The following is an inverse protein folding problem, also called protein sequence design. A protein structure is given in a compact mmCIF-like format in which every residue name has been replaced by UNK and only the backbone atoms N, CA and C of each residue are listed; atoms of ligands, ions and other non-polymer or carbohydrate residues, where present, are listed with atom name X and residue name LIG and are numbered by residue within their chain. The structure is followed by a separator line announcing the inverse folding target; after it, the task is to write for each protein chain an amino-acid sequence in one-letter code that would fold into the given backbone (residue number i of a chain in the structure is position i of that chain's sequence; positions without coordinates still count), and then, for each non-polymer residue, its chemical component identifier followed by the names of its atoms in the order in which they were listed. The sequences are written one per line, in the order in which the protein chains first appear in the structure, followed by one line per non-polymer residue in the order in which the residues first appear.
data_IF_711859105677
#
_entry.id   IF_711859105677
#
_cell.length_a   1.000
_cell.length_b   1.000
_cell.length_c   1.000
_cell.angle_alpha   90.00
_cell.angle_beta   90.00
_cell.angle_gamma   90.00
#
_symmetry.space_group_name_H-M   'P 1'
#
loop_
_entity.id
_entity.type
_entity.pdbx_description
1 polymer ?
#
# COMPACT_ATOMS: atom_id res chain seq x y z
N UNK A 1 4.23 -74.49 -41.01
CA UNK A 1 3.91 -72.96 -41.66
C UNK A 1 4.38 -72.63 -40.10
N UNK A 2 5.24 -71.51 -39.87
CA UNK A 2 5.38 -70.81 -38.66
C UNK A 2 4.56 -69.77 -38.39
N UNK A 3 4.03 -69.86 -37.20
CA UNK A 3 2.93 -68.66 -36.55
C UNK A 3 3.99 -67.44 -36.42
N UNK A 4 3.60 -66.19 -36.81
CA UNK A 4 4.73 -65.16 -36.99
C UNK A 4 4.74 -64.48 -35.40
N UNK A 5 6.12 -64.47 -34.97
CA UNK A 5 6.31 -63.38 -33.56
C UNK A 5 5.79 -62.42 -33.82
N UNK A 6 4.86 -61.96 -32.90
CA UNK A 6 4.47 -60.31 -32.96
C UNK A 6 5.62 -59.91 -31.75
N UNK A 7 6.36 -59.11 -32.73
CA UNK A 7 6.98 -57.73 -31.98
C UNK A 7 6.38 -56.90 -31.49
N UNK A 8 6.44 -56.77 -30.68
CA UNK A 8 5.37 -55.17 -29.33
C UNK A 8 6.80 -54.62 -29.35
N UNK A 9 6.37 -53.72 -30.05
CA UNK A 9 7.58 -52.25 -30.38
C UNK A 9 7.31 -51.28 -29.26
N UNK A 10 8.19 -51.34 -28.60
CA UNK A 10 8.42 -50.74 -27.33
C UNK A 10 8.47 -48.79 -27.37
N UNK A 11 6.95 -48.20 -27.81
CA UNK A 11 7.31 -46.71 -28.20
C UNK A 11 8.13 -46.37 -26.96
N UNK A 12 9.31 -45.33 -27.38
CA UNK A 12 10.08 -44.50 -26.00
C UNK A 12 9.58 -43.46 -26.10
N UNK A 13 8.70 -43.68 -25.29
CA UNK A 13 8.11 -42.21 -24.15
C UNK A 13 9.27 -41.38 -23.73
N UNK A 14 10.43 -41.31 -23.83
CA UNK A 14 11.47 -40.33 -23.36
C UNK A 14 11.37 -39.08 -23.45
N UNK A 15 11.05 -38.22 -24.43
CA UNK A 15 10.71 -36.92 -24.45
C UNK A 15 9.78 -36.26 -23.98
N UNK A 16 8.08 -37.08 -23.52
CA UNK A 16 7.29 -36.09 -23.04
C UNK A 16 7.95 -35.92 -21.22
N UNK A 17 8.50 -37.19 -21.21
CA UNK A 17 8.69 -36.85 -19.46
C UNK A 17 9.96 -35.53 -18.71
N UNK A 18 10.83 -35.38 -20.05
CA UNK A 18 11.36 -34.33 -20.15
C UNK A 18 10.81 -33.18 -19.77
N UNK A 19 9.78 -32.61 -21.30
CA UNK A 19 9.10 -31.79 -21.25
C UNK A 19 7.85 -31.53 -19.95
N UNK A 20 7.25 -32.75 -19.40
CA UNK A 20 5.99 -32.22 -18.55
C UNK A 20 7.06 -32.26 -16.97
N UNK A 21 8.54 -32.47 -16.93
CA UNK A 21 9.24 -32.07 -15.49
C UNK A 21 9.48 -30.30 -16.26
N UNK A 22 10.05 -29.99 -16.76
CA UNK A 22 10.22 -28.71 -17.83
C UNK A 22 8.98 -28.09 -17.39
N UNK A 23 8.03 -28.48 -17.65
CA UNK A 23 6.55 -27.29 -17.58
C UNK A 23 6.09 -27.08 -16.28
N UNK A 24 6.75 -28.40 -15.12
CA UNK A 24 6.50 -28.08 -13.94
C UNK A 24 7.00 -27.33 -13.18
N UNK A 25 8.61 -27.47 -13.49
CA UNK A 25 9.70 -26.86 -12.87
C UNK A 25 9.05 -25.16 -13.53
N UNK A 26 8.94 -25.05 -14.78
CA UNK A 26 8.39 -23.36 -15.46
C UNK A 26 7.34 -22.81 -14.49
N UNK A 27 5.94 -23.78 -14.21
CA UNK A 27 4.85 -23.90 -13.75
C UNK A 27 5.51 -23.30 -11.97
N UNK A 28 6.32 -24.05 -11.60
CA UNK A 28 6.59 -23.52 -9.95
C UNK A 28 7.26 -22.16 -10.27
N UNK A 29 8.02 -22.29 -10.86
CA UNK A 29 9.13 -20.85 -10.97
C UNK A 29 8.23 -19.11 -11.11
N UNK A 30 7.24 -19.62 -11.62
CA UNK A 30 6.14 -18.67 -11.86
C UNK A 30 5.00 -18.64 -11.10
N UNK A 31 4.46 -19.65 -10.30
CA UNK A 31 3.87 -19.72 -9.16
C UNK A 31 5.20 -18.36 -8.01
N UNK A 32 6.09 -19.17 -7.60
CA UNK A 32 7.61 -18.41 -6.81
C UNK A 32 7.57 -17.03 -7.10
N UNK A 33 7.65 -16.55 -8.25
CA UNK A 33 7.91 -15.31 -8.92
C UNK A 33 6.53 -14.91 -8.17
N UNK A 34 5.28 -15.35 -8.92
CA UNK A 34 3.64 -14.52 -8.44
C UNK A 34 3.71 -14.17 -6.90
N UNK A 35 4.27 -15.07 -6.36
CA UNK A 35 4.02 -15.34 -4.67
C UNK A 35 4.69 -14.29 -4.10
N UNK A 36 6.37 -13.77 -4.57
CA UNK A 36 7.55 -13.35 -4.40
C UNK A 36 6.68 -11.27 -4.32
N UNK A 37 6.52 -11.59 -5.57
CA UNK A 37 5.96 -10.21 -6.00
C UNK A 37 4.54 -9.46 -5.01
N UNK A 38 3.34 -10.66 -4.70
CA UNK A 38 2.46 -10.38 -4.07
C UNK A 38 2.95 -10.17 -2.53
N UNK A 39 3.56 -10.84 -2.33
CA UNK A 39 4.64 -10.60 -0.93
C UNK A 39 4.83 -9.09 -0.60
N UNK A 40 6.09 -8.96 -1.91
CA UNK A 40 6.64 -7.66 -1.67
C UNK A 40 5.60 -6.26 -1.92
N UNK A 41 4.48 -6.28 -2.68
CA UNK A 41 3.37 -5.63 -2.60
C UNK A 41 2.70 -5.53 -1.47
N UNK A 42 2.11 -6.77 -0.54
CA UNK A 42 1.58 -6.38 0.35
C UNK A 42 2.27 -5.44 1.62
N UNK A 43 4.00 -6.15 1.45
CA UNK A 43 4.79 -5.15 2.65
C UNK A 43 4.85 -3.81 2.51
N UNK A 44 4.84 -3.29 1.14
CA UNK A 44 5.19 -1.93 0.45
C UNK A 44 3.60 -1.19 1.12
N UNK A 45 2.66 -2.26 0.72
CA UNK A 45 1.23 -1.59 0.88
C UNK A 45 1.19 -1.04 2.90
N UNK A 46 1.59 -2.38 3.55
CA UNK A 46 1.71 -1.81 5.02
C UNK A 46 2.47 -1.12 5.36
N UNK A 47 3.49 -1.01 5.06
CA UNK A 47 4.31 0.45 5.12
C UNK A 47 3.13 1.57 5.09
N UNK A 48 3.22 1.78 3.75
CA UNK A 48 2.23 3.34 3.57
C UNK A 48 1.25 3.35 4.19
N UNK A 49 -0.03 2.05 4.77
CA UNK A 49 -0.69 2.27 5.48
C UNK A 49 -0.49 2.75 6.77
N UNK A 50 -0.11 2.01 7.31
CA UNK A 50 0.52 2.38 8.96
C UNK A 50 1.06 3.88 9.10
N UNK A 51 2.15 4.15 7.96
CA UNK A 51 2.49 5.53 8.11
C UNK A 51 1.31 6.46 7.53
N UNK A 52 0.07 6.04 6.58
CA UNK A 52 -0.74 6.99 6.45
C UNK A 52 -1.58 7.20 7.79
N UNK A 53 -1.93 6.13 8.36
CA UNK A 53 -2.40 6.21 9.60
C UNK A 53 -1.85 7.03 10.73
N UNK A 54 -0.31 7.15 10.77
CA UNK A 54 0.19 7.95 11.75
C UNK A 54 -0.24 9.14 11.48
N UNK A 55 -0.01 9.45 10.51
CA UNK A 55 -0.19 10.90 9.64
C UNK A 55 -1.72 11.48 10.03
N UNK A 56 -2.45 10.49 9.97
CA UNK A 56 -3.45 11.42 9.83
C UNK A 56 -3.95 11.57 11.15
N UNK A 57 -3.10 10.53 12.51
CA UNK A 57 -3.41 11.16 14.09
C UNK A 57 -3.06 11.85 14.31
N UNK A 58 -1.62 12.49 13.69
CA UNK A 58 -0.81 13.60 13.59
C UNK A 58 -1.60 15.36 13.48
N UNK A 59 -2.37 14.54 12.12
CA UNK A 59 -3.28 15.95 11.74
C UNK A 59 -4.51 15.88 12.94
N UNK A 60 -4.96 15.06 13.22
CA UNK A 60 -6.09 15.20 14.38
C UNK A 60 -5.60 15.76 15.53
N UNK A 61 -4.29 15.68 15.73
CA UNK A 61 -3.73 15.77 17.43
C UNK A 61 -3.24 17.56 16.96
N UNK A 62 -2.83 17.89 15.40
CA UNK A 62 -2.59 19.36 15.55
C UNK A 62 -3.97 20.13 15.53
N UNK A 63 -5.16 19.50 14.73
CA UNK A 63 -6.26 20.22 14.70
C UNK A 63 -6.73 20.27 16.24
N UNK A 64 -6.48 19.43 17.11
CA UNK A 64 -6.94 19.44 18.48
C UNK A 64 -6.64 21.15 19.07
N UNK A 65 -4.80 21.35 18.75
CA UNK A 65 -4.32 22.69 19.40
C UNK A 65 -5.33 23.80 18.49
N UNK A 66 -6.36 24.02 18.55
CA UNK A 66 -7.06 25.05 17.61
C UNK A 66 -6.63 26.33 18.17
N UNK A 67 -6.10 26.69 19.17
CA UNK A 67 -6.11 27.73 19.83
C UNK A 67 -4.72 28.86 19.29
N UNK A 68 -3.79 27.64 19.14
CA UNK A 68 -2.72 27.84 18.45
C UNK A 68 -2.51 27.96 17.05
N UNK A 69 -3.51 27.15 16.21
CA UNK A 69 -4.11 27.45 14.90
C UNK A 69 -4.67 28.57 14.49
N UNK A 70 -5.25 29.13 15.09
CA UNK A 70 -5.94 31.05 15.33
C UNK A 70 -5.22 32.00 15.40
N UNK A 71 -3.95 31.46 15.69
CA UNK A 71 -2.60 32.57 16.37
C UNK A 71 -2.11 33.31 14.93
N UNK A 72 -1.73 32.06 14.07
CA UNK A 72 -0.88 32.48 13.04
C UNK A 72 -1.42 31.52 11.98
N UNK A 73 -1.17 32.36 10.56
CA UNK A 73 -1.78 31.88 9.21
C UNK A 73 -1.07 30.98 8.98
N UNK A 74 0.36 30.52 9.36
CA UNK A 74 1.11 29.31 9.01
C UNK A 74 2.00 28.77 9.91
N UNK A 75 2.54 27.45 10.51
CA UNK A 75 3.54 27.12 11.45
C UNK A 75 3.58 25.65 11.41
N UNK A 76 4.50 25.11 12.40
CA UNK A 76 4.64 24.06 12.39
C UNK A 76 4.62 23.17 13.82
N UNK A 77 4.14 22.24 13.93
CA UNK A 77 4.14 21.16 15.16
C UNK A 77 4.98 20.31 15.04
N UNK A 78 5.67 19.72 16.28
CA UNK A 78 7.01 18.82 15.92
C UNK A 78 6.06 17.54 16.59
N UNK A 79 5.71 16.47 16.53
CA UNK A 79 5.87 15.35 16.60
C UNK A 79 6.99 14.01 17.04
N UNK A 80 7.14 13.13 17.83
CA UNK A 80 8.38 12.39 18.00
C UNK A 80 8.22 11.70 16.66
N UNK A 81 7.48 11.38 15.73
CA UNK A 81 7.07 10.53 14.80
C UNK A 81 7.43 11.09 13.21
N UNK A 82 7.21 12.86 13.49
CA UNK A 82 7.30 13.38 12.40
C UNK A 82 6.88 14.86 12.83
N UNK A 83 6.32 15.43 11.79
CA UNK A 83 5.83 16.74 11.91
C UNK A 83 4.99 17.04 11.12
N UNK A 84 3.69 18.13 11.94
CA UNK A 84 2.92 18.65 10.65
C UNK A 84 3.25 20.11 10.66
N UNK A 85 2.98 20.60 9.33
CA UNK A 85 3.52 22.06 8.75
C UNK A 85 1.88 22.33 8.26
N UNK A 86 1.83 23.89 8.62
CA UNK A 86 0.16 24.02 8.26
C UNK A 86 0.23 25.39 7.62
N UNK A 87 -0.70 25.34 7.03
CA UNK A 87 -0.77 26.63 6.32
C UNK A 87 -2.76 27.08 5.70
N UNK A 88 -2.79 28.28 6.49
CA UNK A 88 -4.13 28.51 6.09
C UNK A 88 -4.25 29.61 4.93
N UNK A 89 -5.07 29.06 4.00
CA UNK A 89 -5.48 29.61 2.57
C UNK A 89 -6.83 29.52 2.39
N UNK A 90 -7.42 30.87 2.79
CA UNK A 90 -8.63 31.60 2.84
C UNK A 90 -9.34 31.57 3.75
N UNK A 91 -10.48 29.91 3.22
CA UNK A 91 -11.84 29.44 4.51
C UNK A 91 -10.65 27.63 4.63
N UNK A 92 -9.59 27.32 3.87
CA UNK A 92 -9.02 26.28 3.90
C UNK A 92 -8.00 26.35 4.82
N UNK A 93 -7.36 25.12 5.50
CA UNK A 93 -6.51 24.96 5.79
C UNK A 93 -5.96 23.20 5.60
N UNK A 94 -4.57 23.95 5.03
CA UNK A 94 -3.70 22.65 4.10
C UNK A 94 -2.94 22.41 5.41
N UNK A 95 -2.56 21.20 5.41
CA UNK A 95 -2.19 20.29 6.25
C UNK A 95 -1.31 19.54 5.55
N UNK A 96 0.69 19.58 5.53
CA UNK A 96 1.75 18.59 5.43
C UNK A 96 1.99 17.62 6.39
N UNK A 97 2.03 16.66 6.73
CA UNK A 97 2.33 15.81 7.67
C UNK A 97 3.57 15.09 6.88
N UNK A 98 4.57 15.42 7.40
CA UNK A 98 5.80 14.39 7.17
C UNK A 98 5.76 13.08 8.48
N UNK A 99 6.28 11.75 7.72
CA UNK A 99 6.25 10.54 8.62
C UNK A 99 7.64 10.00 7.76
N UNK A 100 8.79 10.35 7.99
CA UNK A 100 9.89 10.01 7.22
C UNK A 100 9.78 8.45 6.77
N UNK A 101 9.70 7.89 5.42
CA UNK A 101 10.11 9.26 4.17
C UNK A 101 8.78 9.60 3.50
N UNK A 102 7.87 9.32 4.33
CA UNK A 102 6.36 9.94 3.71
C UNK A 102 6.14 11.20 3.92
N UNK A 103 5.19 12.16 2.85
CA UNK A 103 4.69 13.22 2.73
C UNK A 103 3.20 12.69 3.04
N UNK A 104 2.16 13.62 3.15
CA UNK A 104 0.87 13.28 3.45
C UNK A 104 0.34 14.49 3.31
N UNK A 105 -0.71 14.91 2.85
CA UNK A 105 -1.20 16.05 2.28
C UNK A 105 -2.73 16.08 2.68
N UNK A 106 -3.44 16.75 3.91
CA UNK A 106 -4.75 16.99 3.97
C UNK A 106 -4.96 18.39 4.07
N UNK A 107 -6.46 18.49 3.46
CA UNK A 107 -7.07 20.16 3.31
C UNK A 107 -8.44 19.67 3.85
N UNK A 108 -8.56 20.88 4.86
CA UNK A 108 -9.86 20.81 5.80
C UNK A 108 -10.66 22.34 5.46
N UNK A 109 -11.85 21.78 5.38
CA UNK A 109 -12.82 23.51 5.04
C UNK A 109 -13.50 23.27 6.39
N UNK A 110 -13.00 24.44 6.93
CA UNK A 110 -13.67 25.05 8.17
C UNK A 110 -15.55 25.89 7.57
N UNK A 111 -16.38 24.53 7.84
CA UNK A 111 -17.94 24.62 8.34
C UNK A 111 -17.89 25.43 9.67
N UNK A 112 -18.18 26.58 9.11
CA UNK A 112 -18.72 27.41 10.54
C UNK A 112 -20.08 26.65 11.05
N UNK A 113 -19.74 25.66 11.59
CA UNK A 113 -21.25 25.11 12.41
C UNK A 113 -22.03 26.27 13.20
N UNK A 114 -22.64 27.50 12.53
CA UNK A 114 -23.56 28.28 12.65
C UNK A 114 -24.81 27.99 12.79
N UNK A 115 -25.15 26.73 13.10
CA UNK A 115 -26.53 26.08 13.25
C UNK A 115 -27.14 25.75 14.56
N UNK A 116 -27.03 26.75 15.32
CA UNK A 116 -28.01 26.80 16.60
C UNK A 116 -28.94 27.17 16.35
N UNK A 117 -29.91 25.79 16.01
CA UNK A 117 -31.31 25.89 15.49
C UNK A 117 -31.86 25.68 17.30
N UNK A 118 -32.15 26.70 17.66
CA UNK A 118 -32.65 26.29 19.09
C UNK A 118 -34.31 26.52 18.05
N UNK A 119 -34.92 25.57 18.50
CA UNK A 119 -36.45 25.54 18.55
C UNK A 119 -36.87 24.20 19.75
#
# INVERSE_FOLDING_TARGET
MPYGQKTISRKRYKGSILFSVLLLFLLCTFLLMAALESYRLSMDLNIRIKNYYIAKIMKQMALSEQSTLAESSEGVFYYTTGSVTYQWVQQSLFLEVEVSPFIFRFTEEVKNDTDTSTE
#
